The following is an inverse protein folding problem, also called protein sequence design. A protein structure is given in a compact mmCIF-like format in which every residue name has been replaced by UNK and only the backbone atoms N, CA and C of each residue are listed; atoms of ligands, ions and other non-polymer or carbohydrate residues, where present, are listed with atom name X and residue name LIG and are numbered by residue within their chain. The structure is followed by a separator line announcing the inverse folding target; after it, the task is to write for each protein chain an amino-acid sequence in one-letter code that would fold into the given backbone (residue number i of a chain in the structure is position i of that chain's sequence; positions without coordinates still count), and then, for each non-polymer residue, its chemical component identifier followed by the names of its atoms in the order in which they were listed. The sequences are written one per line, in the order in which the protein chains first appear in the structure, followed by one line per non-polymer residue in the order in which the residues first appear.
data_IF_934532232271
#
_entry.id   IF_934532232271
#
_cell.length_a   1.000
_cell.length_b   1.000
_cell.length_c   1.000
_cell.angle_alpha   90.00
_cell.angle_beta   90.00
_cell.angle_gamma   90.00
#
_symmetry.space_group_name_H-M   'P 1'
#
loop_
_entity.id
_entity.type
_entity.pdbx_description
1 polymer ?
#
# COMPACT_ATOMS: atom_id res chain seq x y z
N UNK A 1 -29.28 27.47 12.49
CA UNK A 1 -27.71 27.35 12.15
C UNK A 1 -27.14 25.69 12.52
N UNK A 2 -26.99 24.90 11.00
CA UNK A 2 -25.85 25.02 10.57
C UNK A 2 -25.10 23.84 11.58
N UNK A 3 -24.77 23.10 10.88
CA UNK A 3 -24.08 21.89 10.74
C UNK A 3 -22.98 21.66 11.82
N UNK A 4 -22.24 21.26 12.93
CA UNK A 4 -21.12 21.75 13.98
C UNK A 4 -20.65 19.85 14.89
N UNK A 5 -21.89 19.14 14.73
CA UNK A 5 -21.16 17.79 15.00
C UNK A 5 -21.13 16.37 14.12
N UNK A 6 -20.32 16.94 12.54
CA UNK A 6 -19.43 15.78 12.21
C UNK A 6 -18.31 15.75 12.17
N UNK A 7 -17.25 14.40 12.08
CA UNK A 7 -16.23 14.84 12.07
C UNK A 7 -15.22 14.95 13.52
N UNK A 8 -15.90 14.28 14.31
CA UNK A 8 -15.67 12.59 14.29
C UNK A 8 -14.30 12.17 13.55
N UNK A 9 -13.45 11.97 14.62
CA UNK A 9 -12.42 11.27 14.98
C UNK A 9 -11.71 11.45 13.48
N UNK A 10 -10.76 12.37 13.43
CA UNK A 10 -9.41 12.22 12.30
C UNK A 10 -8.84 11.64 12.72
N UNK A 11 -8.87 9.83 12.98
CA UNK A 11 -7.59 8.93 12.73
C UNK A 11 -6.55 9.39 12.64
N UNK A 12 -5.45 10.17 12.81
CA UNK A 12 -4.23 10.13 12.96
C UNK A 12 -3.52 8.82 13.33
N UNK A 13 -3.45 7.90 12.57
CA UNK A 13 -2.50 7.09 12.31
C UNK A 13 -1.26 7.44 12.08
N UNK A 14 -0.78 8.49 12.85
CA UNK A 14 0.98 8.36 13.75
C UNK A 14 1.35 7.24 13.88
N UNK A 15 2.39 6.49 13.07
CA UNK A 15 3.51 5.96 13.53
C UNK A 15 2.72 4.40 13.12
N UNK A 16 3.91 3.69 13.04
CA UNK A 16 5.54 3.86 12.97
C UNK A 16 5.93 4.50 11.37
N UNK A 17 6.37 5.06 11.20
CA UNK A 17 7.34 5.12 10.54
C UNK A 17 8.89 4.27 10.57
N UNK A 18 8.60 3.37 9.67
CA UNK A 18 9.49 1.95 9.48
C UNK A 18 10.83 2.98 9.35
N UNK A 19 11.21 3.23 10.29
CA UNK A 19 12.46 3.79 10.71
C UNK A 19 14.17 2.78 10.79
N UNK A 20 13.83 1.65 10.00
CA UNK A 20 14.63 0.19 9.67
C UNK A 20 15.05 0.74 8.09
N UNK A 21 16.48 1.16 7.97
CA UNK A 21 16.75 1.12 6.68
C UNK A 21 16.60 -0.23 5.63
N UNK A 22 15.60 -0.94 5.88
CA UNK A 22 15.24 -1.58 4.47
C UNK A 22 14.97 -0.42 3.32
N UNK A 23 16.14 -0.22 2.71
CA UNK A 23 15.59 0.37 1.41
C UNK A 23 14.84 -0.33 0.60
N UNK A 24 13.58 0.06 0.50
CA UNK A 24 12.35 -0.30 -0.23
C UNK A 24 12.48 -0.52 -1.46
N UNK A 25 12.66 -1.56 -2.16
CA UNK A 25 13.05 -1.81 -3.72
C UNK A 25 11.81 -0.64 -4.29
N UNK A 26 12.76 -0.08 -5.39
CA UNK A 26 12.21 0.89 -6.15
C UNK A 26 11.05 -0.27 -6.90
N UNK A 27 9.43 0.30 -6.59
CA UNK A 27 8.61 -0.39 -7.13
C UNK A 27 8.48 -1.24 -8.42
N UNK A 28 8.88 -0.12 -9.06
CA UNK A 28 8.94 -0.43 -10.56
C UNK A 28 10.17 -1.67 -10.71
N UNK A 29 10.47 -2.03 -10.06
CA UNK A 29 11.57 -3.03 -9.76
C UNK A 29 10.86 -4.48 -9.57
N UNK A 30 10.32 -4.40 -8.42
CA UNK A 30 9.80 -5.34 -7.55
C UNK A 30 9.11 -6.98 -8.31
N UNK A 31 9.06 -7.86 -8.23
CA UNK A 31 9.28 -8.88 -9.11
C UNK A 31 8.25 -9.73 -7.37
N UNK A 32 7.60 -10.75 -8.38
CA UNK A 32 6.62 -11.62 -7.37
C UNK A 32 7.93 -12.88 -6.66
N UNK A 33 8.78 -13.12 -7.12
CA UNK A 33 9.53 -13.89 -6.43
C UNK A 33 10.47 -12.93 -5.34
N UNK A 34 10.23 -11.64 -5.43
CA UNK A 34 10.87 -10.74 -4.16
C UNK A 34 9.75 -10.81 -3.21
N UNK A 35 8.86 -10.27 -3.30
CA UNK A 35 7.48 -10.18 -2.61
C UNK A 35 7.62 -11.18 -1.67
N UNK A 36 7.85 -12.90 -2.62
CA UNK A 36 7.49 -14.30 -1.26
C UNK A 36 8.27 -13.87 -1.01
N UNK A 37 9.68 -13.13 -1.36
CA UNK A 37 10.86 -13.39 0.06
C UNK A 37 10.70 -12.55 1.16
N UNK A 38 9.44 -11.53 0.83
CA UNK A 38 9.77 -10.77 2.45
C UNK A 38 8.76 -11.21 2.91
N UNK A 39 8.67 -11.04 4.47
CA UNK A 39 8.02 -11.28 5.49
C UNK A 39 6.41 -10.62 5.14
N UNK A 40 5.48 -11.44 5.49
CA UNK A 40 4.01 -10.88 5.46
C UNK A 40 3.65 -9.19 6.10
N UNK A 41 4.42 -8.86 7.18
CA UNK A 41 4.18 -7.28 7.64
C UNK A 41 5.38 -6.53 6.27
N UNK A 42 6.52 -6.77 5.64
CA UNK A 42 6.93 -6.36 4.82
C UNK A 42 5.77 -6.16 3.55
N UNK A 43 5.83 -7.28 3.25
CA UNK A 43 4.41 -7.19 2.39
C UNK A 43 3.57 -6.07 2.36
N UNK A 44 2.60 -6.47 3.76
CA UNK A 44 1.49 -5.04 3.86
C UNK A 44 2.32 -3.43 3.81
N UNK A 45 3.37 -3.46 4.27
CA UNK A 45 4.42 -1.80 4.35
C UNK A 45 4.36 -1.53 2.68
N UNK A 46 4.94 -2.72 2.01
CA UNK A 46 5.48 -2.41 0.82
C UNK A 46 4.26 -2.21 -0.05
N UNK A 47 3.04 -2.56 -0.18
CA UNK A 47 1.83 -2.53 -0.70
C UNK A 47 1.33 -0.76 -0.46
N UNK A 48 1.22 -0.88 0.80
CA UNK A 48 0.76 0.72 1.59
C UNK A 48 1.73 1.83 1.35
N UNK A 49 3.22 1.43 0.71
CA UNK A 49 3.85 2.69 0.30
C UNK A 49 4.07 2.79 -1.12
N UNK A 50 3.25 2.44 -1.60
CA UNK A 50 2.63 2.27 -3.11
C UNK A 50 1.86 3.27 -3.85
N UNK A 51 2.21 4.26 -4.54
CA UNK A 51 0.99 5.34 -5.29
C UNK A 51 0.52 4.09 -6.09
N UNK A 52 -0.42 4.95 -6.88
CA UNK A 52 -1.23 4.52 -7.99
C UNK A 52 -0.78 4.22 -9.30
N UNK A 53 0.24 5.47 -9.28
CA UNK A 53 1.21 5.99 -10.53
C UNK A 53 2.31 4.66 -10.28
N UNK A 54 2.80 4.65 -9.39
CA UNK A 54 3.66 3.41 -8.97
C UNK A 54 3.07 1.74 -9.43
N UNK A 55 1.69 1.66 -8.72
CA UNK A 55 1.17 0.37 -9.44
C UNK A 55 1.08 0.28 -11.02
N UNK A 56 0.61 1.30 -11.27
CA UNK A 56 0.72 1.23 -12.90
C UNK A 56 1.84 0.94 -13.66
N UNK A 57 3.00 1.02 -12.89
CA UNK A 57 4.34 0.44 -13.41
C UNK A 57 4.65 -0.58 -12.89
N UNK A 58 4.15 -1.23 -11.87
CA UNK A 58 4.63 -2.59 -11.91
C UNK A 58 4.08 -3.60 -13.11
N UNK A 59 4.49 -4.96 -13.14
CA UNK A 59 4.70 -6.30 -13.79
C UNK A 59 3.21 -6.36 -13.70
N UNK A 60 2.77 -6.75 -14.65
CA UNK A 60 1.02 -7.20 -14.74
C UNK A 60 1.15 -8.59 -13.54
N UNK A 61 2.52 -9.65 -13.31
CA UNK A 61 1.84 -10.71 -12.02
C UNK A 61 2.22 -10.22 -11.08
N UNK A 62 2.73 -8.55 -10.73
CA UNK A 62 2.97 -8.13 -9.57
C UNK A 62 1.63 -7.83 -9.09
N UNK A 63 1.26 -7.25 -10.07
CA UNK A 63 -0.26 -6.39 -9.95
C UNK A 63 -1.56 -6.87 -9.57
N UNK A 64 -1.33 -8.35 -10.45
CA UNK A 64 -2.04 -9.25 -9.88
C UNK A 64 -1.97 -10.11 -8.57
N UNK A 65 -0.74 -9.40 -8.04
CA UNK A 65 -0.61 -10.34 -6.50
C UNK A 65 -1.11 -9.41 -5.59
N UNK A 66 -0.71 -8.17 -6.46
CA UNK A 66 -1.63 -6.91 -5.44
C UNK A 66 -2.85 -6.88 -5.07
N UNK A 67 -3.20 -6.84 -6.25
CA UNK A 67 -4.93 -7.44 -6.49
C UNK A 67 -5.55 -8.36 -5.61
N UNK A 68 -4.34 -9.45 -5.57
CA UNK A 68 -5.09 -10.65 -4.43
C UNK A 68 -4.55 -10.99 -2.98
N UNK A 69 -3.85 -9.55 -2.39
CA UNK A 69 -2.87 -9.84 -1.03
C UNK A 69 -3.27 -8.22 -0.37
N UNK A 70 -3.68 -7.81 -1.19
CA UNK A 70 -3.73 -6.37 -0.58
C UNK A 70 -5.29 -6.23 -0.10
N UNK A 71 -5.44 -5.08 0.90
CA UNK A 71 -6.81 -5.08 1.63
C UNK A 71 -6.97 -3.96 1.23
N UNK A 72 -8.80 -4.11 1.13
CA UNK A 72 -9.85 -3.18 0.43
C UNK A 72 -9.52 -1.95 0.66
N UNK A 73 -8.75 -1.05 1.35
CA UNK A 73 -8.35 -0.02 1.48
C UNK A 73 -6.92 0.49 1.37
N UNK A 74 -6.22 -0.56 1.27
CA UNK A 74 -4.89 -0.30 -0.10
C UNK A 74 -5.55 -0.16 -1.17
N UNK A 75 -6.21 -1.55 -1.73
CA UNK A 75 -6.83 -1.12 -3.07
C UNK A 75 -7.46 -0.08 -3.25
N UNK A 76 -8.52 0.73 -2.80
CA UNK A 76 -9.05 2.14 -2.98
C UNK A 76 -8.10 3.04 -3.07
N UNK A 77 -7.09 3.11 -2.31
CA UNK A 77 -6.02 4.15 -2.03
C UNK A 77 -5.03 4.08 -4.00
N UNK A 78 -4.88 2.79 -4.70
CA UNK A 78 -3.98 2.57 -5.38
C UNK A 78 -4.93 2.85 -6.53
N UNK A 79 -6.42 3.20 -6.01
CA UNK A 79 -7.15 3.37 -7.08
C UNK A 79 -7.64 2.29 -7.87
N UNK A 80 -7.21 1.18 -7.56
CA UNK A 80 -7.77 -0.43 -8.31
C UNK A 80 -9.38 -0.59 -7.78
N UNK A 81 -10.33 0.56 -8.20
CA UNK A 81 -11.86 0.00 -8.16
C UNK A 81 -12.07 -1.13 -8.24
N UNK A 82 -12.68 -2.02 -7.46
CA UNK A 82 -13.32 -3.05 -7.82
C UNK A 82 -14.88 -3.11 -8.54
#
# INVERSE_FOLDING_TARGET
MKNLFKILLIIAFASPIFASSMQIPDPASVTTTQIHAMSTNDQQAWVASLTASQYNMLSPDVQKWVMENATDAQKQALGINQ
#
